data_IF_625385184206
#
_entry.id   IF_625385184206
#
_cell.length_a   1.000
_cell.length_b   1.000
_cell.length_c   1.000
_cell.angle_alpha   90.00
_cell.angle_beta   90.00
_cell.angle_gamma   90.00
#
_symmetry.space_group_name_H-M   'P 1'
#
loop_
_entity.id
_entity.type
_entity.pdbx_description
1 polymer ?
#
# COMPACT_ATOMS: atom_id res chain seq x y z
N UNK A 1 8.66 31.24 -7.34
CA UNK A 1 7.24 31.09 -7.09
C UNK A 1 6.88 29.57 -6.69
N UNK A 2 5.54 28.92 -5.75
CA UNK A 2 5.58 27.79 -5.84
C UNK A 2 5.55 27.11 -7.09
N UNK A 3 6.08 26.30 -7.05
CA UNK A 3 5.57 25.68 -8.65
C UNK A 3 5.08 24.26 -8.36
N UNK A 4 3.67 24.14 -9.20
CA UNK A 4 2.25 23.64 -8.78
C UNK A 4 2.66 22.26 -7.94
N UNK A 5 3.79 21.55 -8.86
CA UNK A 5 4.23 20.24 -7.76
C UNK A 5 4.33 20.35 -6.81
N UNK A 6 5.09 21.54 -6.13
CA UNK A 6 5.32 21.77 -4.84
C UNK A 6 4.35 21.62 -3.83
N UNK A 7 3.27 22.16 -4.42
CA UNK A 7 1.77 21.61 -3.41
C UNK A 7 1.43 20.97 -3.86
N UNK A 8 1.43 19.89 -4.72
CA UNK A 8 1.09 18.47 -4.66
C UNK A 8 1.59 17.57 -3.67
N UNK A 9 3.09 17.71 -3.71
CA UNK A 9 3.68 17.09 -2.72
C UNK A 9 3.57 17.42 -1.16
N UNK A 10 3.17 18.52 -1.08
CA UNK A 10 3.05 19.12 0.04
C UNK A 10 1.60 18.27 0.66
N UNK A 11 0.72 18.30 -0.08
CA UNK A 11 -0.68 17.91 0.30
C UNK A 11 -0.91 16.15 0.01
N UNK A 12 0.40 15.83 -0.63
CA UNK A 12 0.43 14.33 -0.65
C UNK A 12 1.00 13.64 0.83
N UNK A 13 2.10 14.71 0.94
CA UNK A 13 2.86 14.38 2.42
C UNK A 13 1.79 14.21 3.80
N UNK A 14 0.97 15.30 3.63
CA UNK A 14 -0.04 15.75 4.56
C UNK A 14 -1.23 14.47 4.60
N UNK A 15 -1.56 14.09 3.32
CA UNK A 15 -2.45 12.89 3.15
C UNK A 15 -1.63 11.58 3.36
N UNK A 16 -1.08 11.06 3.30
CA UNK A 16 -0.30 10.56 3.86
C UNK A 16 -0.18 9.93 5.45
N UNK A 17 0.20 10.93 5.60
CA UNK A 17 0.96 11.00 6.81
C UNK A 17 -0.85 10.66 7.92
N UNK A 18 -1.80 11.30 7.70
CA UNK A 18 -3.06 11.57 7.98
C UNK A 18 -3.65 9.79 7.86
N UNK A 19 -3.67 9.30 6.61
CA UNK A 19 -4.03 7.95 6.14
C UNK A 19 -3.21 7.24 6.71
N UNK A 20 -1.81 6.74 7.54
CA UNK A 20 -0.64 6.22 7.89
C UNK A 20 -1.14 5.64 9.54
N UNK A 21 -1.68 6.75 10.19
CA UNK A 21 -2.39 7.17 11.27
C UNK A 21 -3.70 6.24 11.33
N UNK A 22 -5.09 6.62 10.33
CA UNK A 22 -6.27 6.23 10.25
C UNK A 22 -6.40 4.57 9.63
N UNK A 23 -5.69 4.48 8.59
CA UNK A 23 -6.21 3.21 7.90
C UNK A 23 -5.59 2.18 8.43
N UNK A 24 -4.72 1.87 9.14
CA UNK A 24 -4.20 0.76 10.25
C UNK A 24 -5.55 0.43 11.37
N UNK A 25 -5.70 1.70 11.77
CA UNK A 25 -7.02 1.26 12.80
C UNK A 25 -8.31 0.79 12.41
N UNK A 26 -8.76 1.43 10.92
CA UNK A 26 -9.66 1.23 10.30
C UNK A 26 -9.53 -0.57 9.56
N UNK A 27 -8.74 -0.68 9.38
CA UNK A 27 -8.28 -1.77 8.75
C UNK A 27 -8.76 -3.30 9.94
N UNK A 28 -7.82 -2.93 11.27
CA UNK A 28 -8.50 -3.59 12.83
C UNK A 28 -9.63 -3.56 12.71
N UNK A 29 -10.80 -2.52 12.73
CA UNK A 29 -11.89 -2.45 13.27
C UNK A 29 -13.05 -3.76 13.09
N UNK A 30 -13.19 -4.50 14.14
CA UNK A 30 -14.59 -6.03 13.91
C UNK A 30 -15.39 -5.27 13.08
N UNK A 31 -15.76 -4.37 12.26
CA UNK A 31 -17.02 -4.00 11.94
C UNK A 31 -16.44 -3.99 10.06
N UNK A 32 -15.13 -3.86 9.89
CA UNK A 32 -15.01 -3.73 8.38
C UNK A 32 -15.77 -4.83 7.37
N UNK A 33 -15.97 -4.58 6.22
CA UNK A 33 -16.30 -5.23 5.81
C UNK A 33 -15.44 -5.48 4.83
N UNK A 34 -15.69 -6.13 3.78
CA UNK A 34 -14.45 -7.23 2.15
C UNK A 34 -14.67 -6.01 1.63
N UNK A 35 -16.29 -5.64 0.99
CA UNK A 35 -16.26 -4.17 0.42
C UNK A 35 -15.49 -3.01 0.96
N UNK A 36 -15.65 -2.63 2.12
CA UNK A 36 -14.85 -1.27 2.22
C UNK A 36 -13.47 -1.60 2.65
N UNK A 37 -12.57 -2.52 2.50
CA UNK A 37 -11.08 -3.19 2.81
C UNK A 37 -11.14 -2.99 1.26
N UNK A 38 -11.16 -3.62 0.27
CA UNK A 38 -11.10 -3.83 -1.41
C UNK A 38 -11.42 -2.58 -1.96
N UNK A 39 -12.40 -1.67 -1.69
CA UNK A 39 -12.46 -0.21 -2.36
C UNK A 39 -11.74 0.72 -1.13
N UNK A 40 -11.14 0.59 0.31
CA UNK A 40 -9.39 1.45 0.53
C UNK A 40 -8.81 0.77 0.33
N UNK A 41 -8.21 -0.31 -0.57
CA UNK A 41 -7.08 -1.12 -1.12
C UNK A 41 -6.92 0.02 -2.75
N UNK A 42 -8.12 -0.46 -3.37
CA UNK A 42 -8.09 0.34 -4.55
C UNK A 42 -7.58 1.93 -4.83
N UNK A 43 -8.42 2.45 -3.68
CA UNK A 43 -8.01 4.38 -3.49
C UNK A 43 -7.16 4.24 -2.91
N UNK A 44 -5.91 3.77 -2.55
CA UNK A 44 -5.07 3.35 -2.11
C UNK A 44 -3.74 3.50 -2.77
N UNK A 45 -4.48 2.27 -4.21
CA UNK A 45 -3.71 2.08 -5.12
C UNK A 45 -3.47 3.22 -6.23
N UNK A 46 -4.82 3.43 -6.38
CA UNK A 46 -4.79 5.48 -6.76
C UNK A 46 -3.86 6.22 -6.75
N UNK A 47 -3.50 6.50 -5.43
CA UNK A 47 -2.45 7.06 -4.24
C UNK A 47 -0.85 6.62 -4.97
N UNK A 48 -0.31 5.45 -5.00
CA UNK A 48 0.67 5.35 -5.33
C UNK A 48 0.59 5.42 -6.91
N UNK A 49 0.07 5.17 -7.79
CA UNK A 49 -0.21 5.68 -8.99
C UNK A 49 -0.35 7.25 -9.55
N UNK A 50 -1.30 7.72 -8.62
CA UNK A 50 -0.77 9.36 -8.52
C UNK A 50 1.07 9.70 -8.37
N UNK A 51 1.11 9.17 -7.60
CA UNK A 51 2.69 9.50 -6.94
C UNK A 51 3.66 9.14 -8.40
N UNK A 52 3.70 7.44 -8.57
CA UNK A 52 4.61 7.67 -9.57
C UNK A 52 4.41 8.62 -11.27
N UNK A 53 3.53 9.14 -11.11
CA UNK A 53 3.29 9.93 -12.55
C UNK A 53 4.15 11.31 -11.98
N UNK A 54 3.62 11.30 -10.64
CA UNK A 54 4.54 12.83 -9.97
C UNK A 54 5.80 12.89 -10.30
N UNK A 55 6.59 11.50 -9.51
CA UNK A 55 7.96 11.21 -9.86
C UNK A 55 8.31 11.40 -10.87
N UNK A 56 7.91 10.86 -12.06
CA UNK A 56 8.33 10.81 -13.37
C UNK A 56 8.19 12.34 -14.28
N UNK A 57 7.02 12.91 -13.79
CA UNK A 57 7.14 14.49 -13.99
C UNK A 57 8.40 14.89 -13.43
N UNK A 58 8.73 15.03 -11.93
CA UNK A 58 9.96 15.61 -11.83
C UNK A 58 11.09 15.11 -11.91
N UNK A 59 11.34 13.95 -12.61
CA UNK A 59 12.39 13.37 -13.32
C UNK A 59 12.59 14.15 -14.78
N UNK A 60 11.53 14.02 -15.26
CA UNK A 60 11.34 14.64 -16.95
C UNK A 60 12.08 16.01 -17.11
N UNK A 61 11.41 16.76 -15.28
CA UNK A 61 11.71 18.35 -15.50
C UNK A 61 12.80 18.56 -15.04
N UNK A 62 13.99 17.82 -14.71
CA UNK A 62 15.43 17.74 -14.13
C UNK A 62 15.17 18.14 -12.74
N UNK A 63 14.31 18.26 -11.58
CA UNK A 63 13.79 18.41 -10.68
C UNK A 63 14.90 18.04 -9.52
N UNK A 64 15.45 18.91 -8.47
CA UNK A 64 16.49 18.42 -7.48
C UNK A 64 15.77 16.90 -6.93
N UNK A 65 17.16 16.20 -6.97
CA UNK A 65 16.65 15.27 -6.62
C UNK A 65 16.48 14.85 -4.96
N UNK A 66 16.52 16.00 -4.09
CA UNK A 66 16.27 15.62 -2.99
C UNK A 66 14.42 15.64 -2.76
N UNK A 67 14.22 17.10 -4.23
CA UNK A 67 12.10 16.42 -3.81
C UNK A 67 12.21 15.14 -4.56
N UNK A 68 12.47 14.59 -5.94
CA UNK A 68 12.34 13.27 -5.96
C UNK A 68 12.40 12.41 -4.59
N UNK A 69 13.27 12.32 -4.28
CA UNK A 69 13.55 11.31 -2.74
C UNK A 69 12.63 11.78 -1.91
N UNK A 70 11.72 12.94 -1.65
CA UNK A 70 10.76 13.13 -0.78
C UNK A 70 9.49 12.61 -1.14
N UNK A 71 9.37 12.65 -2.78
CA UNK A 71 8.42 12.11 -3.66
C UNK A 71 8.36 10.55 -3.25
N UNK A 72 9.38 9.80 -3.68
CA UNK A 72 9.84 8.49 -3.50
C UNK A 72 9.22 8.45 -1.83
N UNK A 73 9.77 9.07 -0.76
CA UNK A 73 9.16 8.45 0.37
C UNK A 73 7.99 8.83 0.35
N UNK A 74 6.86 9.69 0.20
CA UNK A 74 5.53 9.48 0.30
C UNK A 74 4.92 8.31 -0.83
N UNK A 75 5.73 7.93 -1.72
CA UNK A 75 4.88 7.38 -2.45
C UNK A 75 5.11 5.77 -1.88
N UNK A 76 6.12 5.38 -1.28
CA UNK A 76 6.37 4.26 -0.32
C UNK A 76 5.89 3.71 1.10
N UNK A 77 5.44 5.14 1.21
CA UNK A 77 4.13 5.04 2.26
C UNK A 77 2.85 4.93 1.98
N UNK A 78 2.32 5.22 1.05
CA UNK A 78 1.44 4.89 0.27
C UNK A 78 1.27 2.98 0.24
N UNK A 79 2.27 2.76 -0.25
CA UNK A 79 2.61 1.26 -1.27
C UNK A 79 2.38 0.68 0.18
N UNK A 80 2.84 1.13 1.41
CA UNK A 80 3.25 -0.25 2.53
C UNK A 80 1.23 0.48 3.13
N UNK A 81 0.96 1.31 2.94
CA UNK A 81 -0.43 1.14 3.13
C UNK A 81 -1.70 0.45 2.08
N UNK A 82 -1.68 0.40 0.92
CA UNK A 82 -2.03 -0.80 -0.05
C UNK A 82 -1.77 -1.73 0.68
N UNK A 83 -0.06 -2.52 0.76
CA UNK A 83 -0.29 -4.03 1.46
C UNK A 83 -0.70 -4.33 2.50
N UNK A 84 -1.02 -3.53 3.38
CA UNK A 84 -1.90 -3.63 4.49
C UNK A 84 -3.33 -3.58 3.93
N UNK A 85 -3.93 -3.04 3.50
CA UNK A 85 -5.22 -3.19 3.10
C UNK A 85 -5.29 -4.44 1.84
N UNK A 86 -4.41 -4.79 1.04
CA UNK A 86 -4.50 -5.76 0.62
C UNK A 86 -4.20 -7.42 1.20
N UNK A 87 -3.45 -7.68 2.33
CA UNK A 87 -3.45 -8.50 3.27
C UNK A 87 -4.80 -8.73 3.77
N UNK A 88 -5.56 -7.40 4.39
CA UNK A 88 -6.59 -7.87 4.82
C UNK A 88 -8.10 -8.27 4.10
N UNK A 89 -8.11 -7.75 2.87
CA UNK A 89 -8.49 -8.36 1.77
C UNK A 89 -8.68 -10.29 1.53
N UNK A 90 -7.30 -10.50 1.53
CA UNK A 90 -6.86 -11.81 1.38
C UNK A 90 -7.12 -12.81 3.20
N UNK A 91 -7.10 -12.07 3.70
CA UNK A 91 -7.50 -12.41 4.99
C UNK A 91 -9.15 -12.74 4.91
N UNK A 92 -10.32 -11.82 4.48
CA UNK A 92 -11.83 -11.94 4.12
C UNK A 92 -11.54 -13.03 3.27
N UNK A 93 -11.10 -13.07 2.09
CA UNK A 93 -11.16 -14.01 1.24
C UNK A 93 -10.44 -15.60 1.33
N UNK A 94 -10.57 -15.88 2.31
CA UNK A 94 -10.17 -17.45 3.33
C UNK A 94 -8.77 -17.50 2.72
N UNK A 95 -8.14 -16.81 1.80
CA UNK A 95 -6.81 -17.30 0.91
C UNK A 95 -5.76 -16.85 2.45
N UNK A 96 -5.51 -17.47 3.50
CA UNK A 96 -4.59 -17.82 4.06
C UNK A 96 -4.19 -18.38 3.29
N UNK A 97 -2.22 -17.97 3.43
CA UNK A 97 -1.28 -18.87 2.31
C UNK A 97 -1.01 -20.22 3.31
N UNK A 98 -2.70 -21.58 3.23
CA UNK A 98 -1.48 -22.51 3.48
C UNK A 98 -0.91 -23.20 2.16
N UNK A 99 0.37 -22.93 2.00
CA UNK A 99 1.19 -23.54 1.21
C UNK A 99 2.53 -23.77 1.77
N UNK A 100 2.38 -23.85 3.29
CA UNK A 100 3.69 -25.18 3.56
C UNK A 100 3.01 -26.97 4.30
N UNK A 101 2.79 -27.49 3.12
CA UNK A 101 2.13 -28.60 3.15
C UNK A 101 2.62 -29.46 3.75
N UNK A 102 2.67 -30.19 5.46
CA UNK A 102 3.20 -30.95 5.82
C UNK A 102 3.15 -32.43 5.59
N UNK A 103 3.98 -32.83 4.62
CA UNK A 103 3.58 -33.84 3.33
C UNK A 103 4.97 -35.06 4.03
N UNK A 104 4.73 -34.92 5.36
CA UNK A 104 5.41 -36.09 6.01
C UNK A 104 4.74 -36.98 6.40
N UNK A 105 4.47 -37.64 5.11
CA UNK A 105 3.73 -38.84 5.60
C UNK A 105 4.45 -40.32 5.93
N UNK A 106 3.45 -40.56 6.81
CA UNK A 106 3.17 -41.84 7.51
C UNK A 106 3.16 -43.02 6.67
N UNK A 107 3.87 -43.64 5.81
CA UNK A 107 3.45 -44.96 5.63
C UNK A 107 4.11 -46.02 6.25
N UNK A 108 3.54 -46.97 7.24
CA UNK A 108 4.44 -48.29 7.49
C UNK A 108 3.49 -49.24 6.69
N UNK A 109 4.70 -50.35 7.51
CA UNK A 109 4.43 -51.61 6.84
C UNK A 109 4.95 -52.34 5.75
N UNK A 110 5.53 -52.88 5.47
CA UNK A 110 5.58 -54.29 5.01
C UNK A 110 6.90 -55.13 4.29
N UNK A 111 7.41 -55.93 4.35
CA UNK A 111 8.13 -56.80 3.94
C UNK A 111 9.77 -57.17 4.18
#
# INVERSE_FOLDING_TARGET
>A
MCEAWQRSLIEEDELVKKAATTIPRLLEHPGITLDQASRLHVNIDECVERMDVLIMALEENSVDRSWIQMATTIRNSWERLAEDAAKKVLVFSGTSDTTVRDDSMRKVMGG
#
